data_IF_579492929142
#
_entry.id   IF_579492929142
#
_cell.length_a   1.000
_cell.length_b   1.000
_cell.length_c   1.000
_cell.angle_alpha   90.00
_cell.angle_beta   90.00
_cell.angle_gamma   90.00
#
_symmetry.space_group_name_H-M   'P 1'
#
loop_
_entity.id
_entity.type
_entity.pdbx_description
1 polymer ?
#
# COMPACT_ATOMS: atom_id res chain seq x y z
N UNK A 1 14.51 33.90 0.81
CA UNK A 1 15.47 34.26 1.34
C UNK A 1 16.71 34.82 1.64
N UNK A 2 16.56 35.74 0.03
CA UNK A 2 17.66 36.28 -0.09
C UNK A 2 17.52 37.78 0.39
N UNK A 3 16.00 38.18 0.62
CA UNK A 3 15.17 39.32 0.92
C UNK A 3 15.05 40.35 -0.31
N UNK A 4 15.28 39.55 -1.73
CA UNK A 4 14.81 40.87 -2.50
C UNK A 4 13.78 40.65 -2.59
N UNK A 5 12.66 41.59 -3.31
CA UNK A 5 11.63 42.18 -3.06
C UNK A 5 11.03 42.50 -4.44
N UNK A 6 9.70 41.60 -5.05
CA UNK A 6 9.49 41.37 -6.25
C UNK A 6 8.10 41.91 -6.21
N UNK A 7 7.94 43.00 -7.24
CA UNK A 7 6.33 43.40 -7.51
C UNK A 7 5.75 42.50 -8.20
N UNK A 8 4.68 42.25 -7.97
CA UNK A 8 3.57 41.16 -8.74
C UNK A 8 2.21 41.44 -8.64
N UNK A 9 0.99 42.10 -9.29
CA UNK A 9 0.05 42.06 -9.85
C UNK A 9 -0.95 40.88 -9.32
N UNK A 10 -0.18 39.37 -9.58
CA UNK A 10 -0.92 38.02 -9.46
C UNK A 10 0.33 37.14 -8.55
N UNK A 11 0.15 36.59 -7.45
CA UNK A 11 1.03 35.09 -7.23
C UNK A 11 0.45 34.10 -7.48
N UNK A 12 0.72 33.15 -8.40
CA UNK A 12 0.64 31.46 -8.65
C UNK A 12 1.19 30.89 -7.51
N UNK A 13 0.43 29.91 -6.27
CA UNK A 13 1.52 29.41 -5.66
C UNK A 13 1.26 27.63 -6.07
N UNK A 14 2.48 27.05 -6.30
CA UNK A 14 2.57 25.79 -6.70
C UNK A 14 3.48 25.25 -5.80
N UNK A 15 3.55 24.89 -4.75
CA UNK A 15 4.56 24.63 -3.79
C UNK A 15 4.58 23.29 -3.38
N UNK A 16 3.97 22.76 -4.36
CA UNK A 16 3.75 20.97 -4.19
C UNK A 16 2.37 20.04 -3.10
N UNK A 17 2.86 19.25 -2.63
CA UNK A 17 1.63 18.82 -1.39
C UNK A 17 2.46 17.98 -0.32
N UNK A 18 1.83 17.83 0.61
CA UNK A 18 2.17 16.83 1.75
C UNK A 18 1.09 15.58 1.15
N UNK A 19 2.10 14.30 1.98
CA UNK A 19 1.86 13.00 1.70
C UNK A 19 0.73 13.15 3.06
N UNK A 20 -1.07 12.64 2.58
CA UNK A 20 -1.87 12.13 3.38
C UNK A 20 -2.13 10.49 3.27
N UNK A 21 -1.50 9.52 4.25
CA UNK A 21 -1.64 8.48 4.31
C UNK A 21 -3.29 8.10 4.76
N UNK A 22 -3.70 7.47 3.65
CA UNK A 22 -5.09 7.38 3.95
C UNK A 22 -6.34 8.41 3.95
N UNK A 23 -5.92 9.14 3.62
CA UNK A 23 -6.46 10.70 3.65
C UNK A 23 -6.45 11.47 4.94
N UNK A 24 -5.59 10.87 5.61
CA UNK A 24 -5.54 10.80 7.38
C UNK A 24 -6.96 10.55 7.79
N UNK A 25 -7.95 9.48 7.54
CA UNK A 25 -8.69 9.16 7.96
C UNK A 25 -8.17 8.10 9.82
N UNK A 26 -8.77 8.66 10.88
CA UNK A 26 -8.29 7.69 11.78
C UNK A 26 -8.63 6.15 11.71
N UNK A 27 -7.88 5.63 11.38
CA UNK A 27 -8.30 3.84 11.80
C UNK A 27 -7.98 3.31 13.12
N UNK A 28 -8.89 2.32 13.46
CA UNK A 28 -8.57 1.67 14.93
C UNK A 28 -9.37 0.30 14.70
N UNK A 29 -8.54 -0.89 14.93
CA UNK A 29 -8.60 -2.30 15.30
C UNK A 29 -8.51 -2.22 16.68
N UNK A 30 -9.78 -2.72 16.71
CA UNK A 30 -10.30 -3.43 18.16
C UNK A 30 -10.42 -2.25 19.40
N UNK A 31 -10.20 -1.02 19.28
CA UNK A 31 -9.99 0.29 19.71
C UNK A 31 -8.69 0.80 20.08
N UNK A 32 -7.68 0.08 19.53
CA UNK A 32 -6.29 0.30 18.72
C UNK A 32 -5.81 1.46 17.96
N UNK A 33 -5.42 2.34 17.75
CA UNK A 33 -5.19 2.99 16.22
C UNK A 33 -4.33 2.61 15.52
N UNK A 34 -4.53 2.34 14.46
CA UNK A 34 -3.54 1.74 13.06
C UNK A 34 -2.78 2.54 13.05
N UNK A 35 -1.48 2.74 13.45
CA UNK A 35 -0.32 3.49 12.46
C UNK A 35 0.35 2.91 11.57
N UNK A 36 0.40 3.35 10.39
CA UNK A 36 0.44 2.59 9.34
C UNK A 36 2.02 2.48 9.01
N UNK A 37 2.49 3.13 9.73
CA UNK A 37 4.36 3.04 9.38
C UNK A 37 4.62 1.62 10.00
N UNK A 38 3.90 1.18 11.04
CA UNK A 38 4.20 -0.42 11.48
C UNK A 38 3.37 -0.97 10.81
N UNK A 39 2.97 -1.28 9.67
CA UNK A 39 3.15 -2.09 9.08
C UNK A 39 3.33 -2.91 7.64
N UNK A 40 3.52 -4.05 7.15
CA UNK A 40 4.18 -4.54 5.87
C UNK A 40 2.84 -4.75 5.11
N UNK A 41 2.77 -4.02 3.91
CA UNK A 41 1.84 -4.31 2.91
C UNK A 41 2.10 -5.87 2.15
N UNK A 42 0.89 -6.79 2.05
CA UNK A 42 0.91 -7.84 1.23
C UNK A 42 0.37 -7.28 -0.15
N UNK A 43 1.82 -7.32 -1.12
CA UNK A 43 1.37 -7.00 -2.46
C UNK A 43 1.31 -5.65 -2.85
N UNK A 44 1.35 -4.67 -1.44
CA UNK A 44 1.12 -3.37 -1.88
C UNK A 44 -0.78 -3.17 -1.88
N UNK A 45 -1.38 -4.35 -1.72
CA UNK A 45 -2.76 -4.23 -1.36
C UNK A 45 -3.62 -4.29 -0.06
N UNK A 46 -3.21 -4.69 0.69
CA UNK A 46 -3.75 -5.01 2.54
C UNK A 46 -2.30 -5.06 3.46
N UNK A 47 -2.89 -5.19 4.55
CA UNK A 47 -1.51 -4.38 5.75
C UNK A 47 -1.98 -5.63 6.61
N UNK A 48 -0.51 -5.88 7.14
CA UNK A 48 -0.61 -6.73 8.48
C UNK A 48 -1.19 -6.29 9.47
N UNK A 49 -2.10 -7.04 10.08
CA UNK A 49 -2.50 -6.68 11.41
C UNK A 49 -4.31 -5.94 11.23
N UNK A 50 -4.17 -5.92 9.60
CA UNK A 50 -5.53 -5.01 10.06
C UNK A 50 -6.63 -5.89 9.04
N UNK A 51 -7.81 -6.29 9.54
CA UNK A 51 -8.80 -6.96 8.95
C UNK A 51 -9.60 -6.39 7.58
N UNK A 52 -9.93 -6.97 6.45
CA UNK A 52 -10.79 -6.41 5.66
C UNK A 52 -10.36 -5.19 4.65
N UNK A 53 -9.55 -4.81 5.05
CA UNK A 53 -8.86 -3.71 4.37
C UNK A 53 -7.99 -3.71 2.89
N UNK A 54 -8.61 -3.38 1.96
CA UNK A 54 -7.85 -3.42 0.69
C UNK A 54 -7.75 -2.10 0.61
N UNK A 55 -6.81 -1.42 -0.10
CA UNK A 55 -6.13 -0.52 -0.60
C UNK A 55 -5.64 -0.25 -1.37
N UNK A 56 -6.43 0.61 -2.76
CA UNK A 56 -6.08 0.70 -4.26
C UNK A 56 -4.85 1.97 -3.79
N UNK A 57 -3.59 1.66 -4.47
CA UNK A 57 -2.56 2.69 -5.15
C UNK A 57 -2.39 2.12 -6.10
N UNK A 58 -2.34 3.39 -7.29
CA UNK A 58 -1.92 2.97 -8.49
C UNK A 58 -0.40 2.67 -8.79
N UNK A 59 -0.38 2.89 -10.11
CA UNK A 59 1.24 2.85 -10.61
C UNK A 59 1.96 4.09 -10.62
N UNK A 60 3.18 4.82 -11.11
CA UNK A 60 3.31 6.14 -11.00
C UNK A 60 3.47 6.29 -11.89
N UNK A 61 3.89 5.78 -12.93
CA UNK A 61 4.23 5.75 -14.00
C UNK A 61 3.36 5.12 -15.63
N UNK A 62 1.89 4.97 -14.43
CA UNK A 62 1.14 4.02 -15.48
C UNK A 62 -0.50 4.58 -15.03
N UNK A 63 -1.64 3.98 -16.26
CA UNK A 63 -2.46 4.49 -15.42
C UNK A 63 -3.15 3.54 -14.15
N UNK A 64 -3.28 4.58 -13.54
CA UNK A 64 -3.98 4.01 -11.74
C UNK A 64 -4.94 2.99 -12.01
N UNK A 65 -6.04 3.08 -12.90
CA UNK A 65 -7.00 2.11 -13.31
C UNK A 65 -6.52 1.02 -13.89
N UNK A 66 -5.42 0.62 -14.46
CA UNK A 66 -4.93 -0.83 -14.30
C UNK A 66 -4.44 -1.27 -12.70
N UNK A 67 -4.03 -0.96 -12.32
CA UNK A 67 -3.94 -1.64 -11.00
C UNK A 67 -5.43 -1.63 -10.56
N UNK A 68 -6.00 -0.87 -9.86
CA UNK A 68 -7.29 -0.75 -9.70
C UNK A 68 -8.68 -1.85 -10.23
N UNK A 69 -8.44 -2.29 -11.80
CA UNK A 69 -9.21 -3.18 -12.09
C UNK A 69 -8.20 -4.89 -11.63
N UNK A 70 -6.64 -5.07 -11.54
CA UNK A 70 -6.47 -6.19 -11.01
C UNK A 70 -6.68 -6.26 -9.34
N UNK A 71 -6.25 -5.06 -8.51
CA UNK A 71 -7.18 -5.45 -6.87
C UNK A 71 -8.68 -5.71 -7.16
N UNK A 72 -9.15 -5.18 -7.96
CA UNK A 72 -11.02 -5.15 -7.66
C UNK A 72 -11.09 -6.57 -8.02
N UNK A 73 -10.65 -7.03 -8.99
CA UNK A 73 -10.62 -8.91 -8.94
C UNK A 73 -10.16 -9.46 -8.47
N UNK A 74 -8.91 -9.32 -7.62
CA UNK A 74 -8.42 -10.09 -6.58
C UNK A 74 -9.39 -10.15 -5.27
N UNK A 75 -10.31 -8.63 -4.98
CA UNK A 75 -11.07 -8.65 -3.66
C UNK A 75 -12.30 -9.37 -4.04
N UNK A 76 -12.55 -9.67 -5.60
CA UNK A 76 -13.87 -9.89 -6.30
C UNK A 76 -13.39 -11.77 -5.66
N UNK A 77 -12.35 -12.18 -5.78
CA UNK A 77 -11.93 -13.68 -5.81
C UNK A 77 -11.81 -13.84 -4.22
N UNK A 78 -11.46 -12.95 -3.58
CA UNK A 78 -11.16 -13.05 -1.83
C UNK A 78 -12.28 -13.25 -1.55
N UNK A 79 -13.49 -12.75 -1.54
CA UNK A 79 -14.74 -12.28 -1.02
C UNK A 79 -15.54 -13.46 -1.38
N UNK A 80 -15.34 -14.43 -2.70
CA UNK A 80 -15.85 -15.42 -3.02
C UNK A 80 -15.47 -16.70 -2.44
N UNK A 81 -13.81 -16.84 -2.15
CA UNK A 81 -13.15 -17.34 -1.53
C UNK A 81 -13.79 -17.78 0.16
N UNK A 82 -13.82 -16.30 1.00
CA UNK A 82 -14.52 -16.29 1.80
C UNK A 82 -15.59 -16.62 2.19
N UNK A 83 -16.22 -16.34 1.54
CA UNK A 83 -18.49 -16.95 1.23
C UNK A 83 -18.16 -18.62 1.17
N UNK A 84 -17.21 -19.21 0.63
CA UNK A 84 -17.67 -20.21 0.39
C UNK A 84 -16.83 -21.06 1.74
N UNK A 85 -15.63 -20.97 1.98
CA UNK A 85 -15.16 -21.11 3.51
C UNK A 85 -16.24 -21.03 4.71
N UNK A 86 -17.04 -19.96 4.69
CA UNK A 86 -17.46 -18.89 5.53
C UNK A 86 -16.92 -18.33 6.38
N UNK A 87 -15.64 -17.83 6.12
CA UNK A 87 -15.01 -16.78 6.50
C UNK A 87 -15.88 -15.05 6.94
N UNK A 88 -15.45 -14.84 7.73
CA UNK A 88 -16.16 -13.80 7.90
C UNK A 88 -14.77 -12.19 7.71
N UNK A 89 -13.87 -12.73 8.01
CA UNK A 89 -12.23 -12.01 8.55
C UNK A 89 -11.69 -12.40 7.63
N UNK A 90 -10.25 -11.59 6.97
CA UNK A 90 -9.24 -11.88 6.54
C UNK A 90 -8.48 -10.72 6.96
N UNK A 91 -7.21 -11.33 7.64
CA UNK A 91 -5.85 -10.72 8.24
C UNK A 91 -4.39 -10.90 7.47
N UNK A 92 -4.14 -10.05 6.70
CA UNK A 92 -2.61 -10.44 6.33
C UNK A 92 -1.33 -10.62 7.70
N UNK A 93 -1.13 -11.09 7.82
CA UNK A 93 0.30 -11.40 8.61
C UNK A 93 1.46 -12.10 7.91
N UNK A 94 2.79 -12.03 8.62
CA UNK A 94 4.04 -12.76 8.52
C UNK A 94 4.09 -13.82 8.64
N UNK A 95 4.11 -14.75 8.13
CA UNK A 95 4.80 -16.25 8.18
C UNK A 95 5.74 -16.20 8.74
N UNK A 96 6.00 -17.28 9.56
CA UNK A 96 7.17 -18.18 10.23
C UNK A 96 8.37 -17.74 9.18
N UNK A 97 8.19 -18.02 8.50
CA UNK A 97 9.35 -18.45 7.36
C UNK A 97 9.25 -16.73 6.23
N UNK A 98 8.71 -15.69 6.90
CA UNK A 98 8.89 -14.55 6.97
C UNK A 98 9.83 -13.75 7.67
N UNK A 99 10.13 -14.27 8.47
CA UNK A 99 10.71 -13.81 10.37
C UNK A 99 12.45 -13.15 9.63
N UNK A 100 12.97 -14.03 8.86
CA UNK A 100 14.09 -13.22 8.30
C UNK A 100 13.78 -12.15 7.02
N UNK A 101 12.80 -12.13 6.32
CA UNK A 101 12.40 -11.39 5.50
C UNK A 101 13.38 -9.74 5.87
N UNK A 102 14.27 -9.24 4.55
CA UNK A 102 14.49 -7.82 4.85
C UNK A 102 13.37 -6.41 4.88
N UNK A 103 12.75 -6.35 5.97
CA UNK A 103 12.23 -5.19 5.80
C UNK A 103 12.74 -3.64 5.01
N UNK A 104 11.68 -3.16 3.71
CA UNK A 104 12.11 -1.95 3.53
C UNK A 104 11.22 -0.66 3.06
N UNK A 105 11.58 0.15 3.07
CA UNK A 105 11.17 1.65 2.53
C UNK A 105 9.42 1.18 1.68
N UNK A 106 8.46 1.40 1.96
CA UNK A 106 7.39 1.32 0.75
C UNK A 106 7.26 1.37 -0.68
N UNK A 107 7.87 2.42 -1.02
CA UNK A 107 8.72 3.01 -2.04
C UNK A 107 9.88 3.16 -2.23
N UNK A 108 10.40 2.69 -3.79
CA UNK A 108 12.03 2.55 -3.63
C UNK A 108 12.20 4.09 -4.26
N UNK A 109 13.40 5.02 -3.28
CA UNK A 109 13.23 6.12 -3.73
C UNK A 109 14.07 6.67 -4.93
N UNK A 110 14.79 5.50 -4.94
CA UNK A 110 16.18 5.25 -6.74
C UNK A 110 14.96 5.38 -7.85
N UNK A 111 13.85 4.74 -7.63
CA UNK A 111 13.23 4.53 -8.55
C UNK A 111 12.12 5.76 -8.93
N UNK A 112 11.57 6.33 -7.79
CA UNK A 112 10.50 7.60 -7.70
C UNK A 112 10.54 8.10 -6.11
N UNK A 113 11.53 9.36 -6.85
CA UNK A 113 11.59 10.42 -5.26
C UNK A 113 10.76 11.77 -5.37
N UNK A 114 9.67 12.15 -5.85
CA UNK A 114 9.16 13.60 -5.85
C UNK A 114 9.29 14.03 -4.09
N UNK A 115 9.69 15.00 -3.66
CA UNK A 115 9.73 15.70 -2.75
C UNK A 115 8.79 15.69 -1.63
N UNK A 116 7.21 15.22 -1.95
CA UNK A 116 6.80 15.32 -0.79
C UNK A 116 6.56 13.53 0.00
N UNK A 117 6.94 12.63 -0.86
CA UNK A 117 7.04 11.29 -0.88
C UNK A 117 7.89 11.41 0.45
N UNK A 118 9.10 11.61 -0.39
CA UNK A 118 10.69 11.78 0.52
C UNK A 118 9.98 11.92 2.09
N UNK A 119 9.35 12.89 1.97
CA UNK A 119 9.65 14.00 3.46
C UNK A 119 8.36 13.50 4.31
N UNK A 120 7.36 12.34 3.92
CA UNK A 120 6.51 11.77 4.14
C UNK A 120 7.00 9.99 4.28
N UNK A 121 7.63 9.69 3.88
CA UNK A 121 8.33 8.33 3.28
C UNK A 121 7.87 7.23 4.73
N UNK A 122 8.80 8.10 5.87
CA UNK A 122 8.02 7.27 7.32
C UNK A 122 6.70 7.38 7.91
N UNK A 123 5.81 8.10 7.53
CA UNK A 123 4.47 7.68 7.17
C UNK A 123 3.70 6.39 6.75
N UNK A 124 4.88 5.79 5.56
CA UNK A 124 4.13 4.86 4.87
C UNK A 124 4.49 3.39 5.51
N UNK A 125 3.21 2.86 4.98
CA UNK A 125 3.75 0.95 5.21
C UNK A 125 5.16 0.70 4.88
N UNK A 126 5.51 -0.69 5.40
CA UNK A 126 6.52 -1.29 4.72
C UNK A 126 6.07 -2.37 3.70
N UNK A 127 7.20 -2.41 3.16
CA UNK A 127 7.65 -3.67 2.23
C UNK A 127 8.69 -4.38 2.78
N UNK A 128 8.26 -5.88 1.94
CA UNK A 128 9.39 -6.81 2.33
C UNK A 128 10.09 -6.96 0.90
N UNK A 129 11.32 -8.00 1.25
CA UNK A 129 11.97 -8.18 -0.49
C UNK A 129 11.45 -9.88 -1.09
N UNK A 130 10.44 -10.16 -0.38
CA UNK A 130 9.83 -11.79 -0.68
C UNK A 130 9.03 -10.68 -1.66
N UNK A 131 8.53 -11.64 -2.39
CA UNK A 131 7.35 -11.23 -3.98
C UNK A 131 6.13 -11.05 -3.03
N UNK A 132 5.52 -11.85 -2.49
CA UNK A 132 4.12 -11.47 -1.52
C UNK A 132 3.92 -10.24 -0.51
N UNK A 133 5.19 -9.77 0.06
CA UNK A 133 4.97 -8.58 0.55
C UNK A 133 5.94 -7.25 -0.06
N UNK A 134 6.50 -7.48 -1.48
CA UNK A 134 6.87 -6.70 -2.32
C UNK A 134 5.67 -5.29 -2.60
N UNK A 135 5.85 -4.03 -2.92
CA UNK A 135 5.24 -3.55 -3.15
C UNK A 135 6.09 -3.03 -5.05
N UNK A 136 5.51 -3.87 -5.56
CA UNK A 136 5.93 -3.00 -7.04
C UNK A 136 5.29 -2.00 -7.79
N UNK A 137 5.74 -1.55 -8.86
CA UNK A 137 5.61 -0.76 -9.60
C UNK A 137 5.48 -1.31 -11.22
N UNK A 138 5.36 -2.55 -11.11
CA UNK A 138 5.46 -2.93 -12.47
C UNK A 138 4.44 -4.28 -12.76
N UNK A 139 3.09 -3.21 -13.72
CA UNK A 139 2.20 -3.94 -14.59
C UNK A 139 2.30 -5.19 -14.55
N UNK A 140 3.13 -4.75 -15.97
CA UNK A 140 3.55 -6.26 -17.09
C UNK A 140 3.72 -7.86 -16.34
N UNK A 141 4.42 -7.54 -14.77
CA UNK A 141 4.30 -8.39 -14.06
C UNK A 141 2.90 -8.82 -13.07
N UNK A 142 2.63 -7.75 -12.63
CA UNK A 142 1.49 -7.84 -11.67
C UNK A 142 0.21 -8.55 -12.49
N UNK A 143 -0.25 -8.05 -13.61
CA UNK A 143 -1.40 -8.51 -14.24
C UNK A 143 -1.13 -10.15 -14.27
N UNK A 144 0.07 -10.77 -14.11
CA UNK A 144 -0.13 -12.50 -14.61
C UNK A 144 -0.21 -13.02 -13.10
N UNK A 145 0.51 -12.06 -12.21
CA UNK A 145 0.78 -12.70 -10.18
C UNK A 145 -0.27 -12.29 -9.69
N UNK A 146 -1.32 -11.25 -9.81
CA UNK A 146 -2.55 -10.87 -8.91
C UNK A 146 -3.40 -11.66 -9.21
N UNK A 147 -3.76 -12.62 -10.68
CA UNK A 147 -4.93 -13.23 -10.46
C UNK A 147 -4.53 -14.76 -10.15
N UNK A 148 -2.92 -15.08 -9.88
CA UNK A 148 -2.58 -16.12 -9.50
C UNK A 148 -1.91 -16.40 -8.20
N UNK A 149 -2.66 -15.56 -6.83
CA UNK A 149 -2.55 -15.45 -5.99
C UNK A 149 -3.04 -16.62 -5.33
N UNK A 150 -2.72 -17.37 -4.65
CA UNK A 150 -3.38 -18.51 -3.52
C UNK A 150 -3.55 -17.93 -2.22
N UNK A 151 -5.18 -17.91 -2.15
CA UNK A 151 -5.96 -17.42 -1.18
C UNK A 151 -6.24 -18.56 -0.31
N UNK A 152 -5.67 -19.79 -0.18
CA UNK A 152 -5.09 -20.35 1.32
C UNK A 152 -3.45 -20.05 1.65
N UNK A 153 -2.98 -19.11 1.04
CA UNK A 153 -1.55 -18.85 1.74
C UNK A 153 -1.65 -18.52 2.68
N UNK A 154 -0.97 -19.17 3.99
CA UNK A 154 -0.58 -18.82 5.08
C UNK A 154 -0.27 -17.38 5.52
N UNK A 155 0.12 -16.46 4.80
CA UNK A 155 -0.05 -14.64 4.71
C UNK A 155 -1.72 -14.46 5.35
N UNK A 156 -2.38 -15.19 4.73
CA UNK A 156 -3.97 -14.96 4.97
C UNK A 156 -4.50 -16.05 6.43
N UNK A 157 -4.50 -15.07 7.45
CA UNK A 157 -5.64 -15.42 8.66
C UNK A 157 -6.78 -15.20 8.71
N UNK A 158 -7.99 -16.10 8.35
CA UNK A 158 -9.00 -16.33 8.12
C UNK A 158 -9.91 -16.32 9.64
N UNK A 159 -10.74 -16.18 9.94
CA UNK A 159 -12.25 -16.73 10.73
C UNK A 159 -13.22 -15.79 11.03
#
# INVERSE_FOLDING_TARGET
KSGEELEADIIVTATGFDLSVMGDIPFQVDGKPVNWADTVTYRGMMFTGVPNLAWVFGYFRASWTLRADLMGDFVARLLGHMQEKGYRKVVPALRPEDKDMKIQSWIDSEDFNPGYLMRGMHLLPKSGDKVEWRHTQDYWNEKDQIPSIDLDDKAFQYS
#
